data_IF_115495794286
#
_entry.id   IF_115495794286
#
_cell.length_a   1.000
_cell.length_b   1.000
_cell.length_c   1.000
_cell.angle_alpha   90.00
_cell.angle_beta   90.00
_cell.angle_gamma   90.00
#
_symmetry.space_group_name_H-M   'P 1'
#
loop_
_entity.id
_entity.type
_entity.pdbx_description
1 polymer ?
#
# COMPACT_ATOMS: atom_id res chain seq x y z
N UNK A 1 -14.32 -5.19 9.64
CA UNK A 1 -13.83 -4.50 8.18
C UNK A 1 -14.87 -4.14 7.15
N UNK A 2 -14.65 -3.08 6.63
CA UNK A 2 -16.16 -2.76 6.33
C UNK A 2 -15.70 -3.48 4.78
N UNK A 3 -16.84 -3.72 3.56
CA UNK A 3 -16.55 -4.49 2.01
C UNK A 3 -15.73 -3.09 1.43
N UNK A 4 -15.70 -1.90 1.45
CA UNK A 4 -14.82 -1.13 0.81
C UNK A 4 -13.46 -1.14 0.88
N UNK A 5 -12.79 -1.60 2.54
CA UNK A 5 -11.57 -1.63 2.74
C UNK A 5 -11.01 -2.88 2.16
N UNK A 6 -11.17 -4.11 2.10
CA UNK A 6 -11.31 -5.09 1.40
C UNK A 6 -10.98 -4.88 -0.34
N UNK A 7 -12.31 -4.36 -0.57
CA UNK A 7 -12.12 -4.15 -2.25
C UNK A 7 -10.59 -3.56 -2.71
N UNK A 8 -10.19 -2.40 -1.85
CA UNK A 8 -9.25 -1.41 -1.64
C UNK A 8 -7.81 -2.17 -1.69
N UNK A 9 -7.75 -3.32 -0.94
CA UNK A 9 -6.73 -4.25 -0.36
C UNK A 9 -6.55 -5.09 -1.37
N UNK A 10 -7.72 -5.73 -1.77
CA UNK A 10 -7.67 -7.20 -3.10
C UNK A 10 -7.28 -5.48 -4.45
N UNK A 11 -7.44 -4.52 -4.35
CA UNK A 11 -6.84 -3.96 -5.83
C UNK A 11 -5.59 -3.79 -5.62
N UNK A 12 -5.12 -3.02 -4.88
CA UNK A 12 -3.42 -2.99 -3.94
C UNK A 12 -2.70 -4.27 -4.40
N UNK A 13 -3.09 -5.64 -4.24
CA UNK A 13 -2.65 -6.74 -4.64
C UNK A 13 -2.80 -7.62 -5.95
N UNK A 14 -3.93 -7.27 -6.82
CA UNK A 14 -4.53 -7.54 -8.02
C UNK A 14 -3.69 -6.55 -9.26
N UNK A 15 -4.23 -5.43 -9.34
CA UNK A 15 -3.88 -4.46 -10.19
C UNK A 15 -2.75 -4.43 -11.03
N UNK A 16 -2.79 -4.69 -12.40
CA UNK A 16 -1.93 -4.17 -13.19
C UNK A 16 -0.92 -2.68 -12.85
N UNK A 17 0.08 -2.37 -12.46
CA UNK A 17 0.62 -1.64 -12.72
C UNK A 17 0.55 -0.69 -14.16
N UNK A 18 0.17 0.25 -13.90
CA UNK A 18 0.71 1.69 -15.31
C UNK A 18 1.27 1.65 -15.48
N UNK A 19 3.05 1.73 -14.80
CA UNK A 19 3.91 2.18 -15.70
C UNK A 19 5.16 2.00 -14.10
N UNK A 20 6.43 1.78 -15.26
CA UNK A 20 7.84 1.50 -14.56
C UNK A 20 7.85 2.65 -13.93
N UNK A 21 8.65 3.10 -12.66
CA UNK A 21 8.68 4.65 -12.18
C UNK A 21 10.71 4.22 -12.62
N UNK A 22 10.92 3.65 -11.63
CA UNK A 22 12.57 3.17 -11.74
C UNK A 22 12.92 2.05 -10.83
N UNK A 23 14.26 1.77 -11.09
CA UNK A 23 14.59 0.42 -10.19
C UNK A 23 16.12 0.81 -9.58
N UNK A 24 15.92 0.56 -8.62
CA UNK A 24 17.30 0.70 -7.69
C UNK A 24 17.63 -1.01 -7.66
N UNK A 25 18.70 -1.46 -7.32
CA UNK A 25 19.57 -3.16 -6.92
C UNK A 25 18.49 -3.79 -6.22
N UNK A 26 17.56 -3.17 -5.41
CA UNK A 26 17.39 -4.34 -4.67
C UNK A 26 15.48 -4.12 -5.05
N UNK A 27 14.58 -3.26 -5.17
CA UNK A 27 13.17 -2.84 -5.74
C UNK A 27 13.13 -2.11 -7.24
N UNK A 28 12.18 -3.11 -7.52
CA UNK A 28 11.55 -1.78 -8.82
C UNK A 28 10.16 -1.26 -8.60
N UNK A 29 10.13 0.18 -8.45
CA UNK A 29 9.19 1.11 -8.28
C UNK A 29 8.05 0.95 -9.44
N UNK A 30 7.02 1.35 -8.98
CA UNK A 30 5.96 0.96 -10.05
C UNK A 30 4.58 2.03 -9.67
N UNK A 31 4.07 2.52 -10.26
CA UNK A 31 2.24 3.05 -10.16
C UNK A 31 1.63 2.29 -10.05
N UNK A 32 0.37 2.00 -9.49
CA UNK A 32 -1.01 1.75 -9.91
C UNK A 32 -2.07 2.88 -10.36
N UNK A 33 -3.23 2.81 -11.01
CA UNK A 33 -4.29 3.28 -10.34
C UNK A 33 -5.61 2.39 -9.60
N UNK A 34 -5.84 2.91 -8.37
CA UNK A 34 -6.96 2.81 -7.31
C UNK A 34 -7.54 3.29 -6.81
N UNK A 35 -8.93 3.75 -7.10
CA UNK A 35 -10.01 4.63 -7.13
C UNK A 35 -9.72 5.79 -7.67
N UNK A 36 -8.96 6.31 -8.93
CA UNK A 36 -9.15 7.16 -9.46
C UNK A 36 -7.63 8.05 -8.57
N UNK A 37 -6.73 7.30 -7.98
CA UNK A 37 -5.54 7.43 -7.35
C UNK A 37 -4.55 6.66 -7.81
N UNK A 38 -3.30 7.64 -7.64
CA UNK A 38 -2.14 7.36 -8.08
C UNK A 38 -0.81 6.83 -7.27
N UNK A 39 -1.16 5.32 -6.83
CA UNK A 39 -0.35 4.99 -5.75
C UNK A 39 0.79 3.87 -6.27
N UNK A 40 2.04 4.58 -5.32
CA UNK A 40 3.14 4.27 -5.41
C UNK A 40 3.41 3.00 -4.76
N UNK A 41 4.18 1.17 -5.01
CA UNK A 41 4.47 0.55 -4.83
C UNK A 41 5.98 0.03 -5.23
N UNK A 42 6.88 -0.18 -4.54
CA UNK A 42 7.73 -1.17 -5.14
C UNK A 42 7.74 -2.88 -4.79
N UNK A 43 8.58 -3.53 -5.53
CA UNK A 43 8.35 -5.32 -4.87
C UNK A 43 10.43 -5.31 -5.06
N UNK A 44 10.34 -6.52 -5.25
CA UNK A 44 11.60 -6.55 -5.43
C UNK A 44 12.22 -6.89 -7.06
N UNK A 45 13.30 -6.26 -7.45
CA UNK A 45 14.08 -6.59 -9.04
C UNK A 45 13.77 -7.71 -9.26
N UNK A 46 13.91 -9.01 -8.27
CA UNK A 46 14.19 -10.36 -9.04
C UNK A 46 13.16 -11.16 -8.76
N UNK A 47 12.55 -10.58 -8.32
CA UNK A 47 11.34 -11.32 -7.70
C UNK A 47 9.87 -10.68 -8.19
N UNK A 48 9.42 -10.48 -9.70
CA UNK A 48 8.27 -9.74 -10.37
C UNK A 48 7.04 -10.03 -9.46
N UNK A 49 6.87 -11.41 -9.42
CA UNK A 49 5.79 -12.01 -8.64
C UNK A 49 5.66 -11.73 -6.76
N UNK A 50 6.78 -10.84 -6.37
CA UNK A 50 7.42 -10.92 -4.77
C UNK A 50 5.80 -9.68 -4.50
N UNK A 51 6.25 -9.54 -3.50
CA UNK A 51 5.02 -9.02 -2.50
C UNK A 51 4.69 -7.23 -2.89
N UNK A 52 4.13 -6.49 -3.18
CA UNK A 52 4.02 -5.34 -3.20
C UNK A 52 3.65 -4.55 -2.01
N UNK A 53 4.61 -3.58 -1.86
CA UNK A 53 4.75 -3.11 -0.56
C UNK A 53 4.55 -1.56 -1.17
N UNK A 54 3.74 -0.69 -1.00
CA UNK A 54 2.85 0.42 -1.02
C UNK A 54 3.32 1.75 -0.07
N UNK A 55 3.55 2.57 -0.99
CA UNK A 55 4.16 4.16 -0.22
C UNK A 55 3.11 4.70 0.86
N UNK A 56 3.19 4.89 2.34
CA UNK A 56 2.02 5.30 3.16
C UNK A 56 2.62 6.10 3.34
N UNK A 57 1.56 7.28 1.98
CA UNK A 57 1.57 8.52 1.93
C UNK A 57 0.32 8.95 2.18
N UNK A 58 -0.39 10.78 2.20
CA UNK A 58 -1.57 11.09 2.23
C UNK A 58 -2.41 10.35 1.35
N UNK A 59 -2.02 10.27 -0.22
CA UNK A 59 -2.40 9.60 -1.06
C UNK A 59 -3.20 8.20 -0.94
N UNK A 60 -2.60 7.27 -0.51
CA UNK A 60 -2.68 6.20 -0.24
C UNK A 60 -3.81 5.87 1.25
N UNK A 61 -3.40 7.25 2.07
CA UNK A 61 -4.11 6.80 3.22
C UNK A 61 -5.49 7.30 2.60
N UNK A 62 -6.03 8.43 2.13
CA UNK A 62 -6.95 8.45 1.22
C UNK A 62 -8.02 7.32 0.86
N UNK A 63 -6.82 6.55 -0.13
CA UNK A 63 -7.34 5.70 -1.18
C UNK A 63 -7.61 4.83 0.00
N UNK A 64 -6.76 4.54 0.98
CA UNK A 64 -7.28 3.63 2.28
C UNK A 64 -8.66 4.09 2.94
N UNK A 65 -9.07 5.25 3.25
CA UNK A 65 -10.51 6.04 3.62
C UNK A 65 -10.24 6.67 5.06
N UNK A 66 -8.69 7.29 5.03
CA UNK A 66 -8.08 7.94 5.80
C UNK A 66 -8.31 9.26 5.33
N UNK A 67 -8.23 10.69 5.77
CA UNK A 67 -8.09 11.77 6.06
C UNK A 67 -6.89 12.23 5.34
N UNK A 68 -5.53 11.64 6.07
CA UNK A 68 -3.99 11.67 5.69
C UNK A 68 -3.55 10.83 6.67
N UNK A 69 -2.11 10.56 6.25
CA UNK A 69 -1.26 9.66 6.55
C UNK A 69 -0.76 10.39 8.78
N UNK A 70 -1.16 11.13 8.97
CA UNK A 70 -1.31 11.14 10.25
C UNK A 70 -1.88 10.50 10.88
N UNK A 71 -3.85 10.67 10.08
CA UNK A 71 -4.66 10.02 11.40
C UNK A 71 -4.44 8.28 10.80
N UNK A 72 -3.90 7.72 9.15
CA UNK A 72 -3.43 6.69 9.53
C UNK A 72 -2.92 5.62 10.79
N UNK A 73 -1.49 6.40 10.41
CA UNK A 73 -0.61 6.36 11.68
C UNK A 73 -0.93 5.74 13.09
N UNK A 74 -1.93 7.19 13.73
CA UNK A 74 -2.48 7.18 14.96
C UNK A 74 -3.37 5.66 15.20
N UNK A 75 -3.84 5.21 14.10
CA UNK A 75 -4.50 4.23 14.37
C UNK A 75 -3.71 3.01 14.32
N UNK A 76 -2.54 3.10 13.82
CA UNK A 76 -2.11 2.10 13.63
C UNK A 76 -0.49 2.00 14.48
N UNK A 77 -0.40 2.33 15.69
CA UNK A 77 0.40 2.73 16.29
C UNK A 77 1.37 1.61 16.10
N UNK A 78 0.96 0.68 16.47
CA UNK A 78 2.47 -0.46 16.33
C UNK A 78 2.63 -1.41 15.14
N UNK A 79 2.05 -0.36 14.02
CA UNK A 79 2.35 -0.88 12.46
C UNK A 79 3.95 -0.85 12.36
N UNK A 80 4.65 -2.14 11.76
CA UNK A 80 6.43 -1.30 11.73
C UNK A 80 6.27 -0.58 9.50
N UNK A 81 6.60 0.26 9.59
CA UNK A 81 6.96 1.31 8.80
C UNK A 81 8.08 0.87 8.24
N UNK A 82 8.62 -0.53 7.60
CA UNK A 82 9.82 -0.16 6.53
C UNK A 82 9.93 0.85 5.67
N UNK A 83 10.51 1.91 5.85
CA UNK A 83 11.28 3.49 5.20
C UNK A 83 9.67 3.76 4.63
N UNK A 84 8.33 3.50 5.47
CA UNK A 84 7.14 3.70 4.77
C UNK A 84 6.85 3.12 3.83
N UNK A 85 6.59 1.98 3.67
CA UNK A 85 6.33 1.15 3.05
C UNK A 85 5.58 -0.11 3.74
N UNK A 86 4.65 -0.44 3.16
CA UNK A 86 3.94 -1.48 3.68
C UNK A 86 2.98 -2.79 2.81
N UNK A 87 3.11 -3.97 3.00
CA UNK A 87 1.99 -4.74 2.58
C UNK A 87 0.64 -4.56 2.82
N UNK A 88 -0.06 -4.72 1.73
CA UNK A 88 -1.75 -4.79 1.79
C UNK A 88 -1.74 -5.72 2.89
N UNK A 89 -1.13 -7.41 3.08
CA UNK A 89 -1.12 -8.23 3.81
C UNK A 89 -0.80 -7.02 5.65
N UNK A 90 0.02 -6.78 5.59
CA UNK A 90 0.44 -5.89 6.53
C UNK A 90 -0.93 -4.66 7.13
N UNK A 91 -1.66 -4.09 6.10
CA UNK A 91 -2.45 -3.27 6.25
C UNK A 91 -3.71 -3.65 6.87
N UNK A 92 -4.00 -4.90 6.59
CA UNK A 92 -5.13 -5.72 6.69
C UNK A 92 -4.79 -6.43 8.30
N UNK A 93 -3.68 -6.63 8.56
CA UNK A 93 -3.48 -7.23 9.43
C UNK A 93 -3.93 -6.20 10.82
N UNK A 94 -3.20 -5.06 10.72
CA UNK A 94 -3.41 -3.67 11.66
C UNK A 94 -5.16 -3.30 11.83
N UNK A 95 -5.84 -3.65 10.63
CA UNK A 95 -7.34 -3.13 10.36
C UNK A 95 -7.77 -4.11 11.29
N UNK A 96 -7.82 -5.39 11.37
CA UNK A 96 -8.10 -6.62 12.33
C UNK A 96 -8.17 -6.40 13.86
N UNK A 97 -6.71 -5.86 14.18
CA UNK A 97 -6.61 -5.66 15.26
C UNK A 97 -7.29 -4.79 16.07
N UNK A 98 -7.95 -3.61 15.15
CA UNK A 98 -8.56 -2.77 15.88
C UNK A 98 -10.03 -3.35 16.11
N UNK A 99 -10.24 -4.69 16.59
CA UNK A 99 -11.53 -5.39 17.24
C UNK A 99 -11.26 -5.92 18.52
#
# INVERSE_FOLDING_TARGET
MSRFFEGVLEQMEKNKPLYKICTDEEFTYREVIINDEALMYRQKTLRPDGRRMYLMNDVTARTLGYGNISDFISMFPDMQYWRRFLTPQTIRKGMLSER
#
